data_IF_738191838312
#
_entry.id   IF_738191838312
#
_cell.length_a   1.000
_cell.length_b   1.000
_cell.length_c   1.000
_cell.angle_alpha   90.00
_cell.angle_beta   90.00
_cell.angle_gamma   90.00
#
_symmetry.space_group_name_H-M   'P 1'
#
loop_
_entity.id
_entity.type
_entity.pdbx_description
1 polymer ?
#
# COMPACT_ATOMS: atom_id res chain seq x y z
N UNK A 1 -12.94 3.02 3.42
CA UNK A 1 -12.35 3.45 3.24
C UNK A 1 -13.22 4.86 3.62
N UNK A 2 -13.84 5.57 2.21
CA UNK A 2 -15.04 7.12 2.50
C UNK A 2 -16.33 6.69 3.05
N UNK A 3 -16.37 5.42 3.15
CA UNK A 3 -18.01 5.91 4.17
C UNK A 3 -17.40 5.28 5.11
N UNK A 4 -16.79 4.22 5.86
CA UNK A 4 -16.24 3.88 7.45
C UNK A 4 -15.69 5.31 8.13
N UNK A 5 -14.72 6.26 7.72
CA UNK A 5 -14.13 7.51 8.34
C UNK A 5 -15.39 8.41 8.79
N UNK A 6 -16.33 8.07 7.43
CA UNK A 6 -17.78 9.60 7.58
C UNK A 6 -18.31 8.74 8.99
N UNK A 7 -18.86 7.41 9.04
CA UNK A 7 -19.64 6.56 10.40
C UNK A 7 -18.97 7.00 11.43
N UNK A 8 -17.33 7.32 11.73
CA UNK A 8 -17.41 7.12 12.87
C UNK A 8 -17.61 8.88 13.52
N UNK A 9 -18.16 8.98 14.95
CA UNK A 9 -18.22 10.18 15.59
C UNK A 9 -16.51 10.74 15.65
N UNK A 10 -16.36 11.62 15.14
CA UNK A 10 -15.34 12.82 15.36
C UNK A 10 -14.66 13.07 16.56
N UNK A 11 -14.99 12.38 17.62
CA UNK A 11 -14.39 12.90 18.97
C UNK A 11 -13.54 12.18 19.14
N UNK A 12 -13.41 10.50 18.43
CA UNK A 12 -12.33 9.63 18.79
C UNK A 12 -10.78 9.81 18.34
N UNK A 13 -9.91 9.64 19.27
CA UNK A 13 -8.61 9.82 18.94
C UNK A 13 -8.19 8.56 18.53
N UNK A 14 -7.85 7.95 17.37
CA UNK A 14 -7.60 6.45 17.06
C UNK A 14 -6.23 6.76 15.89
N UNK A 15 -6.01 5.48 15.82
CA UNK A 15 -4.90 5.01 14.73
C UNK A 15 -5.07 4.57 13.41
N UNK A 16 -5.32 4.44 12.14
CA UNK A 16 -5.47 3.34 11.33
C UNK A 16 -4.18 3.01 10.65
N UNK A 17 -4.01 1.42 10.88
CA UNK A 17 -2.99 0.43 10.40
C UNK A 17 -3.55 -0.16 9.67
N UNK A 18 -3.12 -0.23 8.09
CA UNK A 18 -3.51 -0.72 6.88
C UNK A 18 -1.93 -1.65 7.01
N UNK A 19 -2.80 -2.97 7.60
CA UNK A 19 -2.32 -4.50 8.00
C UNK A 19 -1.50 -4.89 6.37
N UNK A 20 -0.72 -5.38 5.81
CA UNK A 20 -0.44 -6.07 4.37
C UNK A 20 0.93 -5.82 4.04
N UNK A 21 1.60 -6.71 3.37
CA UNK A 21 2.75 -6.68 2.66
C UNK A 21 2.80 -6.81 1.08
N UNK A 22 3.54 -6.21 0.57
CA UNK A 22 4.04 -5.67 -0.76
C UNK A 22 3.81 -7.08 -1.96
N UNK A 23 4.32 -6.28 -3.03
CA UNK A 23 4.70 -8.61 -3.60
C UNK A 23 5.22 -9.20 -3.43
N UNK A 24 4.97 -10.67 -3.49
CA UNK A 24 5.48 -11.99 -2.84
C UNK A 24 6.94 -12.33 -3.53
N UNK A 25 6.93 -12.21 -4.72
CA UNK A 25 7.94 -12.41 -6.11
C UNK A 25 9.43 -11.69 -5.94
N UNK A 26 9.30 -11.54 -4.77
CA UNK A 26 11.11 -10.52 -5.10
C UNK A 26 12.75 -11.33 -5.15
N UNK A 27 12.24 -13.02 -5.02
CA UNK A 27 13.57 -13.77 -5.36
C UNK A 27 13.21 -15.19 -5.91
N UNK A 28 14.15 -15.60 -6.34
CA UNK A 28 13.99 -16.94 -6.87
C UNK A 28 13.84 -17.79 -5.73
N UNK A 29 14.89 -18.09 -4.97
CA UNK A 29 14.40 -18.58 -3.63
C UNK A 29 13.88 -17.86 -2.34
N UNK A 30 13.00 -17.54 -2.92
CA UNK A 30 11.65 -17.04 -2.29
C UNK A 30 10.58 -18.01 -2.02
N UNK A 31 9.64 -17.43 -0.93
CA UNK A 31 8.49 -18.70 -0.96
C UNK A 31 7.78 -18.52 -2.18
N UNK A 32 7.56 -17.12 -2.87
CA UNK A 32 6.78 -17.97 -4.30
C UNK A 32 7.38 -17.79 -5.33
N UNK A 33 8.50 -17.65 -5.43
CA UNK A 33 9.83 -17.54 -6.53
C UNK A 33 9.73 -16.32 -7.13
N UNK A 34 10.35 -16.10 -8.36
CA UNK A 34 10.44 -14.26 -8.54
C UNK A 34 9.93 -14.49 -9.70
N UNK A 35 9.82 -13.14 -9.97
CA UNK A 35 8.80 -13.29 -11.13
C UNK A 35 8.82 -11.30 -10.85
N UNK A 36 9.26 -10.80 -12.19
CA UNK A 36 9.42 -9.49 -12.91
C UNK A 36 8.57 -8.71 -12.09
N UNK A 37 7.18 -8.72 -12.06
CA UNK A 37 6.00 -7.88 -11.64
C UNK A 37 6.03 -7.76 -10.31
N UNK A 38 6.75 -8.37 -9.58
CA UNK A 38 7.25 -8.07 -8.14
C UNK A 38 7.75 -6.65 -7.47
N UNK A 39 9.10 -6.29 -8.10
CA UNK A 39 9.84 -5.31 -8.28
C UNK A 39 8.90 -4.49 -8.95
N UNK A 40 8.84 -4.45 -10.14
CA UNK A 40 8.11 -3.54 -10.41
C UNK A 40 6.43 -3.40 -9.66
N UNK A 41 6.44 -3.40 -9.11
CA UNK A 41 4.61 -3.41 -8.34
C UNK A 41 5.00 -2.69 -7.28
N UNK A 42 6.50 -2.99 -6.66
CA UNK A 42 6.69 -2.26 -4.88
C UNK A 42 7.31 -1.00 -5.22
N UNK A 43 8.10 -1.06 -6.72
CA UNK A 43 8.48 0.43 -7.01
C UNK A 43 7.67 1.65 -7.58
N UNK A 44 6.52 0.72 -8.29
CA UNK A 44 5.16 1.69 -8.35
C UNK A 44 4.37 2.26 -7.49
N UNK A 45 3.78 0.96 -6.92
CA UNK A 45 3.37 1.47 -5.79
C UNK A 45 4.29 2.58 -4.58
N UNK A 46 5.19 2.67 -4.48
CA UNK A 46 6.01 3.36 -3.27
C UNK A 46 6.16 4.88 -4.02
N UNK A 47 6.45 4.89 -5.83
CA UNK A 47 6.47 6.53 -6.14
C UNK A 47 5.33 7.41 -5.82
N UNK A 48 4.15 5.92 -6.69
CA UNK A 48 2.79 6.85 -6.78
C UNK A 48 2.45 7.24 -4.88
N UNK A 49 2.72 6.38 -3.97
CA UNK A 49 2.56 6.74 -2.84
C UNK A 49 3.39 8.21 -2.14
N UNK A 50 4.42 7.97 -2.37
CA UNK A 50 5.38 9.93 -2.19
C UNK A 50 4.84 10.53 -3.31
N UNK A 51 3.99 10.60 -3.96
CA UNK A 51 3.51 11.79 -5.10
C UNK A 51 2.17 11.63 -4.66
N UNK A 52 1.62 10.90 -3.88
CA UNK A 52 0.11 11.38 -3.35
C UNK A 52 -0.99 11.01 -4.35
N UNK A 53 -0.25 10.06 -5.38
CA UNK A 53 -1.18 9.80 -6.03
C UNK A 53 -1.92 8.53 -6.09
N UNK A 54 -2.98 8.82 -5.57
CA UNK A 54 -4.23 7.72 -5.13
C UNK A 54 -4.75 7.29 -6.38
N UNK A 55 -5.54 8.20 -7.27
CA UNK A 55 -5.99 7.88 -8.61
C UNK A 55 -5.25 6.52 -9.05
N UNK A 56 -3.16 6.81 -9.29
CA UNK A 56 -3.03 5.59 -10.07
C UNK A 56 -2.13 4.42 -9.00
N UNK A 57 -2.58 4.59 -7.71
CA UNK A 57 -2.41 3.58 -7.12
C UNK A 57 -3.93 2.48 -7.06
N UNK A 58 -5.05 3.22 -7.42
CA UNK A 58 -6.02 2.78 -7.47
C UNK A 58 -6.50 2.23 -9.03
N UNK A 59 -5.72 2.68 -10.07
CA UNK A 59 -5.75 2.34 -11.49
C UNK A 59 -4.36 1.28 -11.88
N UNK A 60 -3.87 0.61 -10.54
CA UNK A 60 -2.48 -0.01 -10.87
C UNK A 60 -3.13 -0.89 -12.11
N UNK A 61 -1.96 -1.79 -13.25
CA UNK A 61 -2.75 -2.51 -14.02
C UNK A 61 -3.29 -3.93 -13.40
N UNK A 62 -4.33 -4.30 -12.97
CA UNK A 62 -4.55 -6.07 -12.55
C UNK A 62 -3.89 -6.93 -12.90
N UNK A 63 -3.74 -7.17 -13.98
CA UNK A 63 -2.13 -8.09 -14.17
C UNK A 63 -1.02 -8.06 -13.88
N UNK A 64 -0.67 -6.77 -13.51
CA UNK A 64 0.73 -6.42 -12.34
C UNK A 64 0.31 -6.91 -10.88
N UNK A 65 -0.82 -6.78 -10.86
CA UNK A 65 -0.98 -6.75 -9.52
C UNK A 65 -1.36 -8.19 -8.76
N UNK A 66 -1.59 -8.96 -9.83
CA UNK A 66 -2.08 -10.49 -9.29
C UNK A 66 -1.06 -11.29 -9.64
N UNK A 67 0.38 -10.62 -10.85
CA UNK A 67 1.39 -11.31 -11.06
C UNK A 67 2.42 -10.96 -9.98
N UNK A 68 2.32 -9.95 -9.43
CA UNK A 68 3.21 -9.56 -8.30
C UNK A 68 2.77 -10.54 -6.96
N UNK A 69 1.74 -11.30 -6.89
CA UNK A 69 1.27 -11.89 -5.72
C UNK A 69 0.92 -11.27 -4.36
N UNK A 70 0.96 -9.76 -4.29
CA UNK A 70 0.50 -8.99 -3.57
C UNK A 70 -0.58 -9.37 -2.42
N UNK A 71 -0.91 -8.80 -0.83
CA UNK A 71 -1.60 -8.79 -0.57
C UNK A 71 -2.59 -7.44 0.06
N UNK A 72 -1.22 -6.49 0.40
CA UNK A 72 -1.80 -5.26 0.87
C UNK A 72 -2.86 -4.22 0.43
N UNK A 73 -2.83 -4.46 -0.91
CA UNK A 73 -3.94 -3.24 -1.86
C UNK A 73 -4.58 -2.95 -1.28
N UNK A 74 -5.93 -3.75 -0.49
CA UNK A 74 -6.96 -3.99 -0.34
C UNK A 74 -7.05 -3.01 0.77
N UNK A 75 -6.05 -3.41 1.86
CA UNK A 75 -6.21 -2.61 2.79
C UNK A 75 -5.66 -1.12 2.83
N UNK A 76 -4.58 -0.71 2.37
CA UNK A 76 -3.92 0.42 1.64
C UNK A 76 -5.01 1.24 0.85
N UNK A 77 -5.93 0.70 0.21
CA UNK A 77 -6.91 1.14 -0.32
C UNK A 77 -8.14 1.91 0.69
N UNK A 78 -8.30 0.97 1.50
CA UNK A 78 -9.18 1.46 2.62
C UNK A 78 -8.87 2.61 3.12
N UNK A 79 -7.50 2.73 3.75
CA UNK A 79 -6.87 3.35 4.20
C UNK A 79 -6.86 4.65 3.91
N UNK A 80 -6.12 4.97 2.48
CA UNK A 80 -6.05 6.22 1.10
C UNK A 80 -7.59 6.63 1.23
N UNK A 81 -8.45 5.69 0.85
CA UNK A 81 -9.70 6.58 0.91
C UNK A 81 -10.49 6.89 1.89
N UNK A 82 -9.77 6.32 3.01
CA UNK A 82 -10.10 7.28 4.40
C UNK A 82 -9.61 8.99 4.37
N UNK A 83 -8.23 8.74 4.13
CA UNK A 83 -7.87 10.37 3.99
C UNK A 83 -8.23 11.16 3.14
N UNK A 84 -8.75 10.75 1.67
CA UNK A 84 -9.55 11.62 0.60
C UNK A 84 -10.71 12.08 1.39
N UNK A 85 -11.73 11.00 2.30
CA UNK A 85 -12.85 11.59 2.54
C UNK A 85 -12.59 12.75 4.17
N UNK A 86 -12.16 12.86 4.61
CA UNK A 86 -11.66 13.21 5.95
C UNK A 86 -10.85 14.61 5.53
N UNK A 87 -10.46 14.91 4.69
CA UNK A 87 -9.92 15.91 3.76
C UNK A 87 -8.46 16.51 4.42
N UNK A 88 -7.88 15.60 5.51
CA UNK A 88 -6.88 15.75 6.57
C UNK A 88 -5.82 16.15 5.31
N UNK A 89 -4.90 17.06 5.63
CA UNK A 89 -3.71 17.38 5.00
C UNK A 89 -2.79 15.96 5.47
N UNK A 90 -2.10 15.11 4.44
CA UNK A 90 -1.20 13.72 5.17
C UNK A 90 -0.11 14.19 3.94
N UNK A 91 0.87 13.52 4.58
CA UNK A 91 2.27 13.63 3.79
C UNK A 91 2.87 11.78 4.30
N UNK A 92 3.14 11.08 3.18
CA UNK A 92 3.50 10.05 3.27
C UNK A 92 5.22 10.27 3.53
N UNK A 93 5.80 9.06 4.62
CA UNK A 93 6.62 9.40 5.21
C UNK A 93 7.61 7.93 5.22
N UNK A 94 7.70 7.70 4.09
CA UNK A 94 8.66 6.37 3.91
C UNK A 94 9.57 5.40 5.17
N UNK A 95 9.50 4.87 6.13
CA UNK A 95 10.32 4.53 7.53
C UNK A 95 11.59 3.59 6.83
N UNK A 96 10.59 2.44 6.19
CA UNK A 96 11.74 1.71 5.37
C UNK A 96 11.19 0.90 4.21
N UNK A 97 11.81 0.22 3.31
CA UNK A 97 11.37 -0.43 2.19
C UNK A 97 12.55 -1.68 2.35
N UNK A 98 12.25 -3.12 2.76
CA UNK A 98 12.94 -4.59 2.75
C UNK A 98 12.96 -5.41 1.89
N UNK A 99 13.21 -6.43 1.44
CA UNK A 99 12.84 -7.58 1.01
C UNK A 99 13.80 -8.85 1.31
N UNK A 100 13.59 -9.16 2.25
CA UNK A 100 14.55 -9.89 3.16
C UNK A 100 14.24 -11.44 2.59
N UNK A 101 12.72 -11.86 2.71
CA UNK A 101 12.59 -13.35 2.46
C UNK A 101 11.64 -13.44 1.05
N UNK A 102 12.22 -12.53 0.32
CA UNK A 102 11.67 -12.64 -1.33
C UNK A 102 10.25 -12.01 -1.33
N UNK A 103 9.35 -11.33 -0.15
CA UNK A 103 8.44 -10.90 0.04
C UNK A 103 8.68 -9.19 0.68
N UNK A 104 8.37 -8.36 -0.57
CA UNK A 104 8.19 -6.79 0.06
C UNK A 104 7.57 -6.28 1.37
N UNK A 105 8.62 -5.56 1.98
CA UNK A 105 7.76 -4.95 3.09
C UNK A 105 8.38 -3.68 3.47
N UNK A 106 6.95 -2.65 3.29
CA UNK A 106 6.72 -1.46 3.42
C UNK A 106 6.67 -0.87 4.28
N UNK A 107 6.93 -0.01 5.37
CA UNK A 107 6.46 0.69 6.59
C UNK A 107 6.22 1.95 6.30
N UNK A 108 5.38 2.87 6.52
CA UNK A 108 5.16 4.30 5.90
C UNK A 108 4.28 4.44 7.19
N UNK A 109 4.46 5.74 7.52
CA UNK A 109 3.33 6.75 8.25
C UNK A 109 2.95 7.74 7.62
N UNK A 110 2.13 8.07 7.50
CA UNK A 110 1.27 8.51 6.52
C UNK A 110 0.56 10.25 8.05
N UNK A 111 1.21 11.38 7.85
CA UNK A 111 1.47 12.04 8.84
C UNK A 111 -0.04 12.96 8.31
#
# INVERSE_FOLDING_TARGET
GKEFIRSLLRATRGAWIASGDMSHRLKEDGPYGFHPSGPQFDQEFIRLLKNKDIRGILNLNPRLIEEAGECGLRSFSMLLGALTADKTDWQPEILSYEGPFGVGYLVAKLK
#
